data_IF_937673991308
#
_entry.id   IF_937673991308
#
_cell.length_a   1.000
_cell.length_b   1.000
_cell.length_c   1.000
_cell.angle_alpha   90.00
_cell.angle_beta   90.00
_cell.angle_gamma   90.00
#
_symmetry.space_group_name_H-M   'P 1'
#
loop_
_entity.id
_entity.type
_entity.pdbx_description
1 polymer ?
#
# COMPACT_ATOMS: atom_id res chain seq x y z
N UNK A 1 10.94 26.84 12.52
CA UNK A 1 10.22 27.84 11.06
C UNK A 1 10.85 26.95 9.85
N UNK A 2 12.03 28.11 9.52
CA UNK A 2 12.87 28.05 8.25
C UNK A 2 12.92 26.63 7.62
N UNK A 3 13.93 26.17 8.15
CA UNK A 3 13.84 24.53 8.27
C UNK A 3 12.40 23.72 8.40
N UNK A 4 11.84 24.06 8.90
CA UNK A 4 10.35 22.85 9.00
C UNK A 4 9.95 22.65 7.65
N UNK A 5 9.47 24.27 7.14
CA UNK A 5 8.82 24.58 6.06
C UNK A 5 9.76 24.41 4.62
N UNK A 6 11.36 24.34 4.55
CA UNK A 6 11.71 23.86 3.69
C UNK A 6 12.19 22.65 3.58
N UNK A 7 11.64 21.60 4.68
CA UNK A 7 11.73 20.27 5.12
C UNK A 7 10.05 19.93 4.19
N UNK A 8 9.22 20.38 4.18
CA UNK A 8 7.88 19.76 4.00
C UNK A 8 8.11 20.07 2.08
N UNK A 9 8.15 21.58 1.69
CA UNK A 9 8.80 21.64 0.31
C UNK A 9 9.29 21.04 -0.46
N UNK A 10 10.61 19.85 0.35
CA UNK A 10 11.61 19.18 -0.65
C UNK A 10 10.89 17.74 -0.13
N UNK A 11 9.54 17.25 0.18
CA UNK A 11 9.16 15.74 0.24
C UNK A 11 7.26 16.39 -0.70
N UNK A 12 6.71 17.64 -0.68
CA UNK A 12 5.70 17.63 -0.83
C UNK A 12 5.70 17.38 -2.42
N UNK A 13 4.65 16.45 -3.15
CA UNK A 13 4.64 16.38 -4.19
C UNK A 13 5.38 15.39 -5.03
N UNK A 14 6.84 15.15 -4.10
CA UNK A 14 7.80 14.30 -4.73
C UNK A 14 7.61 12.98 -4.44
N UNK A 15 7.58 12.41 -6.08
CA UNK A 15 7.88 10.80 -6.43
C UNK A 15 9.08 10.68 -5.83
N UNK A 16 9.30 9.25 -4.88
CA UNK A 16 10.54 8.39 -4.34
C UNK A 16 10.32 7.29 -5.32
N UNK A 17 10.76 6.81 -6.00
CA UNK A 17 11.55 5.94 -6.65
C UNK A 17 12.34 4.94 -6.38
N UNK A 18 11.96 3.73 -6.17
CA UNK A 18 13.01 2.07 -5.55
C UNK A 18 13.15 1.39 -6.83
N UNK A 19 14.15 1.11 -7.07
CA UNK A 19 14.27 -0.26 -7.70
C UNK A 19 13.76 -1.54 -7.16
N UNK A 20 14.03 -1.90 -6.00
CA UNK A 20 13.25 -2.71 -5.32
C UNK A 20 12.96 -2.29 -3.79
N UNK A 21 12.14 -3.40 -3.39
CA UNK A 21 11.73 -3.14 -1.80
C UNK A 21 12.77 -2.60 -0.76
N UNK A 22 13.88 -4.12 -0.88
CA UNK A 22 14.76 -3.61 0.09
C UNK A 22 15.50 -2.06 -0.39
N UNK A 23 15.54 -1.31 -1.04
CA UNK A 23 15.84 -0.22 -1.57
C UNK A 23 15.60 0.78 -0.75
N UNK A 24 14.52 0.67 -0.70
CA UNK A 24 13.65 1.52 0.31
C UNK A 24 13.95 1.10 1.79
N UNK A 25 13.57 0.00 1.96
CA UNK A 25 13.82 -0.45 3.66
C UNK A 25 15.55 0.16 3.81
N UNK A 26 16.23 -0.35 3.25
CA UNK A 26 17.54 0.45 3.34
C UNK A 26 17.87 2.04 3.31
N UNK A 27 17.17 2.58 3.04
CA UNK A 27 16.73 4.25 2.63
C UNK A 27 16.31 4.81 3.64
N UNK A 28 15.42 4.13 4.49
CA UNK A 28 14.31 4.72 5.19
C UNK A 28 15.23 5.30 6.97
N UNK A 29 16.31 4.01 6.83
CA UNK A 29 17.39 4.78 8.32
C UNK A 29 18.02 6.31 7.91
N UNK A 30 18.65 6.34 6.64
CA UNK A 30 19.27 7.44 6.21
C UNK A 30 18.52 9.06 6.75
N UNK A 31 16.87 9.06 6.18
CA UNK A 31 15.74 9.95 6.10
C UNK A 31 15.37 10.21 7.88
N UNK A 32 15.29 9.60 8.90
CA UNK A 32 15.11 9.24 9.83
C UNK A 32 13.96 9.75 10.19
N UNK A 33 13.59 10.61 11.17
CA UNK A 33 12.04 11.21 11.43
C UNK A 33 11.42 11.72 9.99
N UNK A 34 11.84 12.18 9.13
CA UNK A 34 11.30 13.07 7.53
C UNK A 34 11.06 11.44 6.73
N UNK A 35 10.82 10.00 7.22
CA UNK A 35 9.73 9.19 6.55
C UNK A 35 8.34 9.61 6.85
N UNK A 36 8.21 10.51 7.86
CA UNK A 36 6.62 10.83 7.88
C UNK A 36 5.92 12.14 6.81
N UNK A 37 6.94 12.64 6.09
CA UNK A 37 7.06 13.08 5.22
C UNK A 37 6.90 12.79 3.86
N UNK A 38 6.90 11.42 3.57
CA UNK A 38 6.62 10.52 2.27
C UNK A 38 5.60 10.96 1.67
N UNK A 39 5.11 11.41 0.36
CA UNK A 39 3.77 11.50 -0.28
C UNK A 39 3.53 10.51 -1.24
N UNK A 40 4.32 10.65 -2.19
CA UNK A 40 4.24 9.39 -3.24
C UNK A 40 5.60 8.24 -3.97
N UNK A 41 4.97 6.91 -3.55
CA UNK A 41 5.97 6.37 -3.39
C UNK A 41 5.79 4.99 -4.58
N UNK A 42 7.06 4.48 -5.38
CA UNK A 42 7.26 3.55 -6.15
C UNK A 42 7.87 2.61 -5.64
N UNK A 43 7.68 2.03 -5.77
CA UNK A 43 8.43 -0.12 -5.66
C UNK A 43 8.37 -0.49 -6.78
N UNK A 44 9.48 -0.68 -7.60
CA UNK A 44 9.64 -1.52 -8.79
C UNK A 44 9.48 -2.85 -8.63
N UNK A 45 9.97 -3.72 -7.61
CA UNK A 45 9.95 -4.67 -7.45
C UNK A 45 9.88 -5.05 -5.88
N UNK A 46 8.52 -6.15 -5.83
CA UNK A 46 8.55 -6.07 -4.44
C UNK A 46 9.15 -7.80 -4.21
N UNK A 47 9.36 -8.33 -3.04
CA UNK A 47 9.55 -9.17 -2.27
C UNK A 47 8.03 -9.84 -1.43
N UNK A 48 8.03 -10.85 -1.25
CA UNK A 48 7.13 -11.30 0.11
C UNK A 48 8.09 -11.17 1.66
N UNK A 49 8.91 -11.13 1.85
CA UNK A 49 9.94 -11.23 2.83
C UNK A 49 9.97 -9.64 3.46
N UNK A 50 9.88 -8.48 2.56
CA UNK A 50 9.97 -7.17 3.08
C UNK A 50 8.95 -6.34 2.67
N UNK A 51 7.35 -6.86 2.57
CA UNK A 51 6.28 -6.71 2.84
C UNK A 51 5.91 -6.00 4.26
N UNK A 52 6.13 -7.05 4.87
CA UNK A 52 5.84 -6.33 6.52
C UNK A 52 6.52 -5.04 6.84
N UNK A 53 7.25 -5.32 6.76
CA UNK A 53 8.60 -3.97 7.12
C UNK A 53 8.05 -2.71 5.76
N UNK A 54 7.87 -2.94 4.68
CA UNK A 54 7.66 -1.52 3.86
C UNK A 54 6.20 -1.23 4.80
N UNK A 55 4.94 -1.94 4.67
CA UNK A 55 3.75 -1.47 5.62
C UNK A 55 4.16 -0.64 6.65
N UNK A 56 5.26 -1.77 8.03
CA UNK A 56 5.25 -0.71 8.89
C UNK A 56 6.24 0.30 9.15
N UNK A 57 6.34 0.52 8.16
CA UNK A 57 7.07 1.86 7.57
C UNK A 57 6.21 3.14 7.56
N UNK A 58 5.29 2.27 6.22
CA UNK A 58 4.29 3.36 5.75
C UNK A 58 3.08 3.58 7.14
N UNK A 59 3.02 3.04 7.73
CA UNK A 59 2.21 3.34 8.69
C UNK A 59 2.44 4.27 10.07
N UNK A 60 3.89 4.18 9.69
CA UNK A 60 4.16 5.72 10.31
C UNK A 60 4.06 7.14 10.28
N UNK A 61 3.47 7.02 8.90
CA UNK A 61 3.25 8.18 7.72
C UNK A 61 2.14 9.11 8.29
N UNK A 62 1.78 10.10 8.57
CA UNK A 62 0.75 10.30 9.13
C UNK A 62 -0.65 10.65 8.47
N UNK A 63 -1.45 10.27 8.69
CA UNK A 63 -3.07 10.59 7.98
C UNK A 63 -3.03 11.25 7.08
N UNK A 64 -3.18 11.44 5.81
CA UNK A 64 -3.33 12.68 4.66
C UNK A 64 -2.35 12.36 3.87
N UNK A 65 -0.95 12.39 4.72
CA UNK A 65 -0.23 12.87 3.81
C UNK A 65 0.14 11.59 2.84
N UNK A 66 0.50 10.58 3.25
CA UNK A 66 0.71 9.60 1.78
C UNK A 66 -0.40 9.81 0.86
N UNK A 67 -0.28 10.38 -0.46
CA UNK A 67 -0.85 10.52 -1.50
C UNK A 67 -0.83 9.14 -2.52
N UNK A 68 0.32 8.85 -2.68
CA UNK A 68 -0.10 7.14 -3.51
C UNK A 68 1.19 6.10 -3.23
N UNK A 69 0.84 5.01 -3.31
CA UNK A 69 1.69 3.72 -3.06
C UNK A 69 1.62 3.21 -4.39
N UNK A 70 2.68 2.76 -5.08
CA UNK A 70 2.60 1.88 -6.28
C UNK A 70 4.15 0.90 -5.47
N UNK A 71 3.46 -0.01 -5.87
CA UNK A 71 4.04 -1.45 -5.87
C UNK A 71 3.93 -2.29 -6.73
N UNK A 72 5.13 -2.52 -7.56
CA UNK A 72 5.11 -3.77 -8.32
C UNK A 72 5.16 -5.07 -7.98
N UNK A 73 4.25 -5.83 -8.56
CA UNK A 73 4.48 -7.18 -8.23
C UNK A 73 4.77 -8.25 -9.61
N UNK A 74 5.02 -9.65 -8.81
CA UNK A 74 6.29 -10.26 -9.89
C UNK A 74 5.15 -10.70 -11.21
N UNK A 75 5.41 -10.76 -12.21
CA UNK A 75 4.58 -11.66 -13.33
C UNK A 75 3.57 -12.88 -13.81
N UNK A 76 4.08 -13.60 -12.72
CA UNK A 76 4.46 -15.00 -12.86
C UNK A 76 3.13 -15.64 -12.24
N UNK A 77 1.82 -14.79 -11.21
CA UNK A 77 1.53 -15.09 -10.71
C UNK A 77 -0.50 -14.83 -11.31
N UNK A 78 -0.85 -15.23 -12.99
CA UNK A 78 -2.18 -15.24 -12.87
C UNK A 78 -3.26 -16.18 -12.15
N UNK A 79 -2.70 -17.04 -12.06
CA UNK A 79 -3.47 -17.84 -11.11
C UNK A 79 -3.80 -18.09 -9.36
N UNK A 80 -2.44 -16.72 -9.17
CA UNK A 80 -2.45 -16.45 -7.76
C UNK A 80 -2.51 -15.03 -7.36
N UNK A 81 -3.46 -14.02 -7.93
CA UNK A 81 -3.32 -12.86 -8.06
C UNK A 81 -3.75 -12.21 -7.00
N UNK A 82 -5.25 -13.48 -6.15
CA UNK A 82 -5.91 -13.44 -4.88
C UNK A 82 -5.02 -14.08 -4.20
N UNK A 83 -4.33 -15.05 -3.73
CA UNK A 83 -3.38 -15.42 -2.87
C UNK A 83 -1.93 -14.13 -2.54
N UNK A 84 -1.60 -13.33 -4.12
CA UNK A 84 -0.64 -12.06 -3.59
C UNK A 84 -1.81 -10.91 -3.17
N UNK A 85 -2.60 -10.69 -3.35
CA UNK A 85 -3.63 -9.44 -2.82
C UNK A 85 -3.76 -9.80 -1.47
N UNK A 86 -4.14 -11.60 -0.89
CA UNK A 86 -4.82 -11.82 0.37
C UNK A 86 -2.88 -11.89 1.42
N UNK A 87 -1.86 -12.07 0.89
CA UNK A 87 -0.65 -12.27 1.07
C UNK A 87 -0.48 -10.61 1.46
N UNK A 88 -0.28 -10.01 0.59
CA UNK A 88 -0.14 -8.41 0.68
C UNK A 88 -1.31 -7.84 1.91
N UNK A 89 -2.39 -8.12 2.22
CA UNK A 89 -3.34 -7.75 3.01
C UNK A 89 -3.11 -8.50 4.65
N UNK A 90 -2.58 -9.53 4.75
CA UNK A 90 -2.19 -9.83 5.86
C UNK A 90 -0.54 -9.67 6.39
N UNK A 91 0.39 -9.17 5.22
CA UNK A 91 1.34 -8.67 5.95
C UNK A 91 1.07 -6.97 6.14
N UNK A 92 0.18 -6.32 5.42
CA UNK A 92 -0.05 -4.88 5.68
C UNK A 92 -1.72 -5.08 6.92
N UNK A 93 -2.22 -5.97 7.34
CA UNK A 93 -3.09 -5.48 8.15
C UNK A 93 -2.91 -4.20 9.27
N UNK A 94 -1.91 -4.05 9.83
CA UNK A 94 -1.72 -2.96 10.75
C UNK A 94 -1.77 -1.43 10.13
N UNK A 95 -1.44 -1.59 8.89
CA UNK A 95 -1.43 -0.12 8.06
C UNK A 95 -2.97 0.02 7.69
N UNK A 96 -3.67 -1.04 7.50
CA UNK A 96 -5.51 -0.79 6.89
C UNK A 96 -6.21 -0.40 8.14
N UNK A 97 -6.06 -1.69 8.97
CA UNK A 97 -6.43 -1.85 10.20
C UNK A 97 -6.29 -1.69 11.10
N UNK A 98 -5.01 -1.29 11.48
CA UNK A 98 -4.63 -1.61 13.04
C UNK A 98 -5.41 -0.42 13.95
N UNK A 99 -4.91 -0.38 14.96
CA UNK A 99 -6.14 -0.29 16.37
C UNK A 99 -6.57 1.23 16.73
N UNK A 100 -5.67 1.98 16.14
CA UNK A 100 -6.30 3.51 15.79
C UNK A 100 -6.75 3.95 14.62
N UNK A 101 -6.64 2.97 13.52
CA UNK A 101 -6.76 3.42 12.40
C UNK A 101 -8.92 3.23 11.78
N UNK A 102 -9.83 4.59 11.87
CA UNK A 102 -10.79 4.35 11.44
C UNK A 102 -11.51 3.36 9.98
N UNK A 103 -12.29 2.89 10.30
CA UNK A 103 -13.01 2.27 8.81
C UNK A 103 -12.66 3.30 7.62
N UNK A 104 -12.78 4.50 7.24
CA UNK A 104 -12.62 5.16 6.31
C UNK A 104 -11.55 6.15 6.03
N UNK A 105 -10.50 5.43 7.12
CA UNK A 105 -9.15 5.82 6.72
C UNK A 105 -8.37 4.69 6.40
N UNK A 106 -9.13 3.08 7.24
CA UNK A 106 -8.39 2.32 6.42
C UNK A 106 -8.76 2.24 4.72
N UNK A 107 -10.22 2.50 3.88
CA UNK A 107 -10.87 2.67 2.78
C UNK A 107 -9.62 3.63 2.01
N UNK A 108 -9.20 4.56 2.43
CA UNK A 108 -8.96 5.76 2.00
C UNK A 108 -6.98 5.00 1.40
N UNK A 109 -6.70 4.37 2.44
CA UNK A 109 -5.09 3.34 2.51
C UNK A 109 -5.57 2.51 1.35
N UNK A 110 -7.06 1.87 1.36
CA UNK A 110 -6.45 1.26 -0.39
C UNK A 110 -6.89 2.11 -1.42
N UNK A 111 -7.67 3.15 -1.54
CA UNK A 111 -7.35 3.98 -2.47
C UNK A 111 -6.04 4.12 -2.98
N UNK A 112 -5.15 4.61 -1.74
CA UNK A 112 -3.70 4.88 -2.32
C UNK A 112 -2.62 4.07 -2.68
N UNK A 113 -3.11 2.65 -2.81
CA UNK A 113 -2.37 1.59 -3.12
C UNK A 113 -2.78 1.24 -4.82
N UNK A 114 -1.24 1.16 -5.67
CA UNK A 114 -1.75 0.67 -7.27
C UNK A 114 -1.12 -0.01 -7.35
N UNK A 115 -1.29 -1.24 -7.43
CA UNK A 115 -0.45 -2.81 -8.02
C UNK A 115 -0.09 -2.24 -9.74
N UNK A 116 0.77 -3.07 -9.60
CA UNK A 116 1.36 -2.86 -11.62
C UNK A 116 2.50 -4.15 -10.84
N UNK A 117 2.60 -4.38 -12.48
CA UNK A 117 3.21 -5.48 -12.86
C UNK A 117 4.79 -5.23 -13.19
N UNK A 118 5.82 -5.43 -12.25
CA UNK A 118 7.44 -4.89 -12.53
C UNK A 118 7.91 -5.57 -13.54
N UNK A 119 9.27 -5.25 -14.32
CA UNK A 119 9.94 -5.73 -15.82
C UNK A 119 10.80 -7.19 -14.93
N UNK A 120 10.50 -7.64 -13.40
CA UNK A 120 11.34 -8.07 -12.92
C UNK A 120 11.63 -9.35 -12.97
N UNK A 121 11.42 -9.62 -14.26
CA UNK A 121 11.84 -11.53 -14.69
C UNK A 121 12.12 -11.32 -15.99
N UNK A 122 13.22 -11.19 -16.44
CA UNK A 122 13.85 -11.43 -18.00
C UNK A 122 13.33 -13.01 -18.52
N UNK A 123 13.42 -14.10 -17.65
CA UNK A 123 12.43 -15.50 -18.06
C UNK A 123 11.16 -15.19 -18.28
N UNK A 124 10.48 -14.45 -18.28
CA UNK A 124 9.09 -13.93 -18.45
C UNK A 124 8.68 -13.34 -19.78
N UNK A 125 9.58 -11.89 -20.29
CA UNK A 125 9.87 -11.46 -21.08
C UNK A 125 10.29 -12.55 -22.29
N UNK A 126 10.81 -13.47 -22.27
CA UNK A 126 11.25 -14.22 -23.45
C UNK A 126 10.68 -15.57 -23.44
N UNK A 127 9.60 -16.06 -22.62
CA UNK A 127 8.51 -16.68 -22.49
C UNK A 127 7.17 -16.51 -23.62
N UNK A 128 7.43 -16.32 -25.06
CA UNK A 128 6.13 -15.84 -25.83
C UNK A 128 4.94 -16.46 -25.32
N UNK A 129 4.89 -17.68 -24.96
CA UNK A 129 3.42 -18.32 -24.61
C UNK A 129 3.59 -19.03 -23.13
N UNK A 130 3.77 -18.20 -22.43
CA UNK A 130 2.89 -18.51 -21.05
C UNK A 130 1.75 -18.58 -20.65
N UNK A 131 0.89 -18.83 -20.76
CA UNK A 131 -0.75 -18.78 -20.08
C UNK A 131 -0.56 -18.14 -18.62
N UNK A 132 0.38 -18.40 -17.94
CA UNK A 132 0.02 -18.21 -16.74
C UNK A 132 0.79 -16.63 -16.45
N UNK A 133 1.77 -15.85 -17.74
CA UNK A 133 1.84 -14.73 -16.96
C UNK A 133 0.90 -13.74 -17.05
N UNK A 134 1.02 -12.85 -16.28
CA UNK A 134 -0.08 -11.89 -16.12
C UNK A 134 0.93 -10.54 -16.84
N UNK A 135 0.87 -10.08 -17.61
CA UNK A 135 1.74 -8.81 -18.52
C UNK A 135 1.30 -7.70 -17.88
N UNK A 136 0.22 -6.93 -17.75
CA UNK A 136 -0.60 -6.13 -17.46
C UNK A 136 -1.44 -6.51 -15.97
N UNK A 137 -2.06 -5.26 -15.07
CA UNK A 137 -3.08 -5.14 -14.50
C UNK A 137 -4.03 -4.63 -15.56
N UNK A 138 -5.37 -4.89 -15.46
CA UNK A 138 -6.07 -3.82 -16.58
C UNK A 138 -6.61 -3.21 -15.19
N UNK A 139 -7.75 -2.26 -15.74
CA UNK A 139 -8.67 -1.10 -15.26
C UNK A 139 -9.55 -2.33 -14.20
N UNK A 140 -10.23 -3.18 -15.18
CA UNK A 140 -10.99 -4.18 -14.19
C UNK A 140 -10.37 -5.21 -13.05
N UNK A 141 -9.31 -5.58 -13.45
CA UNK A 141 -8.00 -6.46 -11.99
C UNK A 141 -7.95 -5.07 -11.15
N UNK A 142 -7.43 -4.00 -11.01
CA UNK A 142 -7.75 -3.29 -10.26
C UNK A 142 -8.86 -2.91 -8.78
N UNK A 143 -9.57 -2.72 -9.90
CA UNK A 143 -11.20 -2.57 -9.34
C UNK A 143 -11.92 -3.82 -8.84
N UNK A 144 -11.66 -4.97 -9.07
CA UNK A 144 -11.82 -6.20 -8.18
C UNK A 144 -10.45 -6.08 -6.95
N UNK A 145 -9.47 -5.81 -7.33
CA UNK A 145 -8.28 -5.82 -6.27
C UNK A 145 -9.25 -4.71 -4.90
N UNK A 146 -9.23 -3.54 -5.53
CA UNK A 146 -9.50 -2.95 -4.65
C UNK A 146 -11.24 -3.49 -4.13
N UNK A 147 -12.03 -3.50 -4.35
CA UNK A 147 -13.22 -4.51 -4.02
C UNK A 147 -12.78 -5.53 -2.87
N UNK A 148 -12.04 -6.64 -3.21
CA UNK A 148 -11.41 -7.42 -2.58
C UNK A 148 -11.37 -6.98 -0.98
N UNK A 149 -9.85 -6.12 -1.36
CA UNK A 149 -9.39 -5.15 -0.19
C UNK A 149 -10.46 -4.17 0.87
N UNK A 150 -11.02 -3.73 0.23
CA UNK A 150 -12.63 -2.92 0.98
C UNK A 150 -13.65 -3.80 1.89
N UNK A 151 -13.99 -5.31 1.06
CA UNK A 151 -14.39 -6.31 1.85
C UNK A 151 -13.87 -6.80 3.07
N UNK A 152 -12.32 -6.70 3.03
CA UNK A 152 -11.71 -7.03 4.47
C UNK A 152 -11.46 -6.39 5.36
N UNK A 153 -12.23 -4.83 5.47
CA UNK A 153 -11.73 -3.37 6.34
C UNK A 153 -12.76 -3.77 7.32
N UNK A 154 -14.47 -4.27 7.01
CA UNK A 154 -15.78 -3.89 8.09
C UNK A 154 -15.23 -5.65 8.92
N UNK A 155 -14.83 -6.62 8.10
CA UNK A 155 -14.43 -7.83 8.99
C UNK A 155 -13.39 -8.03 9.90
N UNK A 156 -12.48 -7.65 9.70
CA UNK A 156 -11.74 -6.88 10.54
C UNK A 156 -11.50 -6.30 11.78
N UNK A 157 -12.18 -5.13 11.38
CA UNK A 157 -12.82 -4.09 12.37
C UNK A 157 -13.43 -4.70 13.58
N UNK A 158 -14.65 -5.75 13.11
CA UNK A 158 -15.31 -6.53 13.95
C UNK A 158 -14.92 -7.36 14.49
N UNK A 159 -13.24 -7.95 13.82
CA UNK A 159 -12.85 -9.18 14.57
C UNK A 159 -11.82 -8.95 16.01
N UNK A 160 -11.50 -7.64 15.58
CA UNK A 160 -10.58 -6.78 16.69
C UNK A 160 -11.19 -5.66 17.83
N UNK A 161 -13.15 -5.85 17.49
CA UNK A 161 -13.76 -5.16 18.43
C UNK A 161 -13.51 -3.70 18.45
N UNK A 162 -13.23 -3.35 17.42
CA UNK A 162 -13.23 -1.57 17.19
C UNK A 162 -14.10 -1.01 16.90
N UNK A 163 -15.31 -1.31 17.91
CA UNK A 163 -16.98 -0.28 17.67
C UNK A 163 -16.74 1.13 17.02
N UNK A 164 -16.85 0.73 15.26
CA UNK A 164 -17.41 2.27 15.24
C UNK A 164 -17.48 3.40 16.17
N UNK A 165 -17.41 4.81 16.32
CA UNK A 165 -17.98 5.49 17.29
C UNK A 165 -19.39 6.01 15.87
N UNK A 166 -20.59 5.61 16.17
CA UNK A 166 -22.02 5.61 15.65
C UNK A 166 -21.98 6.92 16.00
N UNK A 167 -21.96 7.84 15.27
CA UNK A 167 -22.28 9.11 15.06
C UNK A 167 -23.68 9.71 15.35
N UNK A 168 -24.00 9.24 16.54
CA UNK A 168 -25.31 9.39 17.10
C UNK A 168 -25.73 11.08 16.70
N UNK A 169 -26.69 11.37 15.53
CA UNK A 169 -27.24 12.55 15.70
C UNK A 169 -28.82 12.38 15.87
N UNK A 170 -29.50 13.07 16.25
CA UNK A 170 -30.60 13.45 16.56
C UNK A 170 -31.52 12.25 18.35
N UNK A 171 -32.44 12.72 19.05
CA UNK A 171 -33.31 14.47 19.16
C UNK A 171 -33.36 14.66 20.24
N UNK A 172 -33.51 16.29 20.89
CA UNK A 172 -34.88 16.77 20.25
C UNK A 172 -35.79 16.14 21.14
N UNK A 173 -35.81 16.69 22.03
CA UNK A 173 -37.10 17.34 23.14
C UNK A 173 -36.40 18.03 24.65
#
# INVERSE_FOLDING_TARGET
>A
MIRDEAKDFMYQDREFIFPAMQDFIHWVPRIGSNVELLTHITVRKSGAKQLKDFYGILAKVPSGRLQQVQVALSAKFKAALRDHITDQWNKGEPFFVGDDISQDEGRRRVDLMIFTIGPSQKSVLDSNDSEDVMKEISAEDREEIRKIMEDWIPTYADSKGIKGTKGGQKKGE
#
